data_IF_522030098776
#
_entry.id   IF_522030098776
#
_cell.length_a   1.000
_cell.length_b   1.000
_cell.length_c   1.000
_cell.angle_alpha   90.00
_cell.angle_beta   90.00
_cell.angle_gamma   90.00
#
_symmetry.space_group_name_H-M   'P 1'
#
loop_
_entity.id
_entity.type
_entity.pdbx_description
1 polymer ?
#
# COMPACT_ATOMS: atom_id res chain seq x y z
N UNK A 1 -5.68 -11.61 -5.31
CA UNK A 1 -6.00 -12.21 -3.74
C UNK A 1 -5.03 -11.31 -3.16
N UNK A 2 -5.30 -10.81 -1.93
CA UNK A 2 -4.39 -10.57 -1.13
C UNK A 2 -3.53 -11.03 0.04
N UNK A 3 -2.27 -10.84 0.16
CA UNK A 3 -1.52 -11.63 1.16
C UNK A 3 -0.15 -10.46 2.04
N UNK A 4 -0.19 -10.82 3.27
CA UNK A 4 0.40 -10.42 4.17
C UNK A 4 2.08 -10.36 3.51
N UNK A 5 2.26 -10.64 2.31
CA UNK A 5 3.57 -10.68 1.71
C UNK A 5 4.66 -12.18 1.66
N UNK A 6 3.83 -13.23 1.94
CA UNK A 6 4.78 -14.60 2.40
C UNK A 6 5.52 -14.87 1.02
N UNK A 7 6.71 -14.95 1.14
CA UNK A 7 7.45 -15.17 -0.59
C UNK A 7 7.09 -16.52 -0.96
N UNK A 8 6.92 -17.46 -0.22
CA UNK A 8 6.91 -18.98 -0.79
C UNK A 8 5.07 -19.31 -1.29
N UNK A 9 4.20 -18.40 -0.60
CA UNK A 9 3.07 -18.60 -1.41
C UNK A 9 3.28 -17.61 -2.45
N UNK A 10 3.86 -16.93 -2.69
CA UNK A 10 3.63 -15.75 -3.87
C UNK A 10 4.13 -16.60 -4.91
N UNK A 11 5.71 -16.87 -4.80
CA UNK A 11 6.48 -18.14 -6.11
C UNK A 11 5.32 -19.13 -6.14
N UNK A 12 4.80 -19.64 -5.28
CA UNK A 12 3.88 -20.75 -5.73
C UNK A 12 2.43 -20.49 -6.48
N UNK A 13 1.82 -19.00 -5.96
CA UNK A 13 1.33 -18.54 -6.87
C UNK A 13 1.43 -18.17 -8.21
N UNK A 14 2.54 -17.92 -8.59
CA UNK A 14 3.17 -17.31 -9.82
C UNK A 14 3.21 -19.16 -10.32
N UNK A 15 3.78 -19.86 -9.85
CA UNK A 15 3.71 -21.35 -10.42
C UNK A 15 2.29 -22.26 -10.79
N UNK A 16 1.47 -21.47 -10.25
CA UNK A 16 0.65 -22.35 -10.74
C UNK A 16 -0.73 -21.29 -11.38
N UNK A 17 0.11 -20.49 -11.76
CA UNK A 17 -0.18 -19.59 -13.46
C UNK A 17 -1.71 -19.00 -12.79
N UNK A 18 -2.14 -18.89 -11.80
CA UNK A 18 -3.21 -18.21 -11.26
C UNK A 18 -3.77 -16.56 -12.30
N UNK A 19 -4.93 -16.93 -12.51
CA UNK A 19 -5.40 -15.79 -13.31
C UNK A 19 -5.67 -14.52 -12.60
N UNK A 20 -5.67 -14.34 -10.93
CA UNK A 20 -6.18 -12.68 -10.22
C UNK A 20 -4.90 -12.56 -10.22
N UNK A 21 -5.03 -11.00 -10.44
CA UNK A 21 -4.07 -9.66 -9.97
C UNK A 21 -3.68 -10.22 -8.20
N UNK A 22 -2.20 -9.78 -8.05
CA UNK A 22 -1.61 -10.00 -6.51
C UNK A 22 -1.97 -8.58 -6.05
N UNK A 23 -2.32 -8.31 -4.92
CA UNK A 23 -2.34 -7.26 -3.93
C UNK A 23 -1.18 -7.60 -2.54
N UNK A 24 -0.23 -7.27 -2.49
CA UNK A 24 0.59 -7.15 -0.85
C UNK A 24 0.13 -5.84 -0.26
N UNK A 25 0.16 -6.33 1.46
CA UNK A 25 -0.25 -5.62 2.30
C UNK A 25 1.57 -5.02 2.61
N UNK A 26 1.82 -3.92 1.88
CA UNK A 26 3.15 -3.59 1.87
C UNK A 26 3.72 -2.53 3.37
N UNK A 27 3.13 -1.37 3.53
CA UNK A 27 2.79 -0.55 4.51
C UNK A 27 4.19 0.25 4.73
N UNK A 28 5.23 -0.48 4.72
CA UNK A 28 6.55 0.26 4.39
C UNK A 28 7.61 -0.37 3.21
N UNK A 29 8.22 0.67 2.73
CA UNK A 29 9.73 -0.17 2.36
C UNK A 29 10.73 -0.16 2.56
N UNK A 30 10.58 0.69 4.38
CA UNK A 30 12.42 0.11 5.28
C UNK A 30 11.73 -0.53 6.14
N UNK A 31 12.51 -2.02 6.25
CA UNK A 31 12.30 -2.85 7.03
C UNK A 31 12.57 -2.62 8.82
N UNK A 32 13.03 -1.96 8.70
CA UNK A 32 12.88 -1.45 10.05
C UNK A 32 11.30 -0.93 10.93
N UNK A 33 11.12 0.35 10.06
CA UNK A 33 9.86 0.49 10.60
C UNK A 33 8.29 -0.81 9.86
N UNK A 34 8.64 -1.25 8.88
CA UNK A 34 8.09 -2.56 8.50
C UNK A 34 8.07 -3.71 9.20
N UNK A 35 9.29 -4.21 10.29
CA UNK A 35 8.72 -4.65 11.61
C UNK A 35 8.10 -4.20 12.27
N UNK A 36 7.87 -2.81 12.53
CA UNK A 36 7.23 -2.17 13.66
C UNK A 36 5.78 -2.39 13.44
N UNK A 37 5.27 -2.12 12.22
CA UNK A 37 3.67 -2.16 11.88
C UNK A 37 3.41 -3.57 11.34
N UNK A 38 4.10 -4.52 11.04
CA UNK A 38 4.21 -5.83 10.70
C UNK A 38 5.31 -7.00 11.36
N UNK A 39 5.03 -7.36 12.73
CA UNK A 39 6.17 -7.86 13.19
C UNK A 39 6.76 -9.19 12.69
N UNK A 40 5.01 -10.04 11.97
CA UNK A 40 6.38 -11.00 10.94
C UNK A 40 7.45 -10.42 9.76
N UNK A 41 7.31 -9.15 9.49
CA UNK A 41 8.61 -8.86 8.63
C UNK A 41 9.87 -9.87 8.99
N UNK A 42 9.97 -9.41 10.38
CA UNK A 42 11.10 -10.51 10.92
C UNK A 42 11.66 -11.78 10.24
N UNK A 43 10.46 -12.29 9.84
CA UNK A 43 10.74 -13.50 9.28
C UNK A 43 10.95 -13.49 7.65
N UNK A 44 10.01 -12.89 7.50
CA UNK A 44 10.24 -12.30 6.07
C UNK A 44 10.65 -11.09 5.65
N UNK A 45 11.60 -10.67 5.37
CA UNK A 45 11.69 -9.52 5.10
C UNK A 45 12.13 -9.01 4.08
N UNK A 46 12.31 -7.35 3.80
CA UNK A 46 11.63 -6.57 2.34
C UNK A 46 12.26 -7.09 1.02
N UNK A 47 14.00 -7.83 1.36
CA UNK A 47 14.59 -8.79 0.15
C UNK A 47 13.93 -9.90 0.13
N UNK A 48 13.58 -10.50 0.88
CA UNK A 48 12.95 -11.51 0.17
C UNK A 48 11.56 -11.69 -0.36
N UNK A 49 10.94 -10.60 -0.03
CA UNK A 49 9.51 -10.33 -0.33
C UNK A 49 10.02 -9.94 -1.93
N UNK A 50 10.73 -8.73 -1.82
CA UNK A 50 11.50 -8.32 -3.23
C UNK A 50 12.06 -9.76 -4.27
N UNK A 51 12.35 -10.54 -3.79
CA UNK A 51 12.66 -11.87 -4.80
C UNK A 51 11.66 -12.35 -5.08
N UNK A 52 10.41 -12.74 -4.50
CA UNK A 52 9.25 -13.45 -4.50
C UNK A 52 8.30 -12.52 -5.47
N UNK A 53 8.60 -11.55 -5.45
CA UNK A 53 7.52 -10.37 -6.36
C UNK A 53 8.06 -10.08 -8.06
N UNK A 54 9.63 -10.47 -7.73
CA UNK A 54 10.38 -10.28 -8.83
C UNK A 54 9.96 -11.85 -9.56
N UNK A 55 10.08 -12.85 -8.92
CA UNK A 55 10.02 -13.96 -9.58
C UNK A 55 8.45 -13.87 -9.70
N UNK A 56 7.43 -13.73 -8.92
CA UNK A 56 5.89 -13.40 -9.45
C UNK A 56 6.03 -12.44 -11.09
N UNK A 57 6.66 -11.22 -11.12
CA UNK A 57 6.26 -10.57 -12.52
C UNK A 57 6.87 -11.69 -13.71
N UNK A 58 8.06 -11.83 -13.40
CA UNK A 58 8.78 -12.84 -14.84
C UNK A 58 8.13 -13.32 -14.83
N UNK A 59 7.25 -14.56 -14.21
CA UNK A 59 6.03 -15.42 -14.49
C UNK A 59 4.96 -15.16 -15.37
N UNK A 60 4.39 -13.68 -14.91
CA UNK A 60 2.76 -13.82 -15.26
C UNK A 60 2.64 -12.44 -15.80
N UNK A 61 3.73 -11.30 -16.06
CA UNK A 61 3.97 -10.02 -16.26
C UNK A 61 2.71 -9.47 -15.63
N UNK A 62 2.28 -9.61 -14.63
CA UNK A 62 0.96 -8.85 -13.78
C UNK A 62 1.31 -7.98 -12.86
N UNK A 63 0.84 -6.92 -13.39
CA UNK A 63 1.08 -5.42 -12.18
C UNK A 63 1.01 -6.15 -10.81
N UNK A 64 1.97 -5.64 -10.05
CA UNK A 64 1.54 -5.90 -8.66
C UNK A 64 0.80 -4.50 -7.90
N UNK A 65 -0.06 -5.20 -7.34
CA UNK A 65 -0.65 -3.96 -6.40
C UNK A 65 0.01 -3.60 -4.57
N UNK A 66 0.46 -3.06 -4.24
CA UNK A 66 0.75 -2.78 -2.91
C UNK A 66 -0.51 -1.64 -1.90
N UNK A 67 -0.62 -2.37 -1.02
CA UNK A 67 -1.65 -1.85 -0.22
C UNK A 67 -0.75 -1.34 0.87
N UNK A 68 -0.85 0.17 1.10
CA UNK A 68 0.18 0.84 1.96
C UNK A 68 -0.97 1.82 3.07
N UNK A 69 -0.29 1.86 3.91
CA UNK A 69 -1.45 2.75 4.69
C UNK A 69 -0.15 4.12 5.67
N UNK A 70 -0.65 5.47 5.57
CA UNK A 70 0.06 5.95 5.77
C UNK A 70 0.09 6.57 7.46
N UNK A 71 0.69 6.25 8.72
CA UNK A 71 0.72 6.64 10.12
C UNK A 71 1.85 7.77 9.92
N UNK A 72 0.78 8.58 11.12
CA UNK A 72 1.64 9.85 11.97
C UNK A 72 2.70 9.47 12.67
N UNK A 73 3.96 10.08 12.11
CA UNK A 73 4.92 9.83 13.23
C UNK A 73 5.89 8.16 12.95
N UNK A 74 5.25 7.54 12.15
CA UNK A 74 5.85 6.28 11.62
C UNK A 74 6.15 6.23 10.17
N UNK A 75 6.02 6.44 8.95
CA UNK A 75 5.86 6.22 7.88
C UNK A 75 5.51 7.23 6.91
N UNK A 76 5.50 8.74 7.42
CA UNK A 76 4.84 10.31 7.25
C UNK A 76 5.46 10.80 7.04
N UNK A 77 6.66 10.44 5.87
CA UNK A 77 8.16 11.40 6.07
C UNK A 77 8.41 10.80 4.17
N UNK A 78 9.40 12.25 3.72
CA UNK A 78 9.81 12.43 2.31
C UNK A 78 10.37 10.77 2.14
N UNK A 79 11.21 10.42 3.00
CA UNK A 79 12.24 9.03 2.98
C UNK A 79 11.22 8.07 2.79
N UNK A 80 10.28 7.92 3.46
CA UNK A 80 9.29 6.78 3.65
C UNK A 80 8.92 6.29 1.90
N UNK A 81 8.16 7.72 1.51
CA UNK A 81 7.61 7.78 0.44
C UNK A 81 8.77 7.61 -1.08
N UNK A 82 10.07 8.42 -0.97
CA UNK A 82 11.33 7.73 -1.84
C UNK A 82 11.87 6.41 -1.65
N UNK A 83 11.60 5.78 -0.64
CA UNK A 83 12.03 4.26 -0.52
C UNK A 83 11.00 3.74 -0.84
N UNK A 84 9.67 3.89 -1.09
CA UNK A 84 8.59 3.33 -1.60
C UNK A 84 8.94 2.91 -3.16
N UNK A 85 9.23 4.58 -3.61
CA UNK A 85 8.97 4.62 -5.51
C UNK A 85 10.44 3.50 -5.69
N UNK A 86 11.76 3.84 -4.86
CA UNK A 86 12.53 2.56 -5.10
C UNK A 86 11.79 1.12 -5.26
N UNK A 87 11.37 0.88 -4.37
CA UNK A 87 10.80 -0.18 -4.19
C UNK A 87 9.79 -0.68 -5.19
N UNK A 88 9.08 -0.18 -6.10
CA UNK A 88 8.38 -0.17 -7.04
C UNK A 88 8.72 -0.40 -8.14
N UNK A 89 10.20 0.41 -8.49
CA UNK A 89 11.16 0.72 -10.07
C UNK A 89 11.48 -1.03 -10.61
N UNK A 90 11.38 -2.09 -9.62
CA UNK A 90 11.74 -3.48 -10.74
C UNK A 90 10.25 -3.65 -11.48
N UNK A 91 8.93 -3.45 -11.62
CA UNK A 91 7.99 -3.82 -12.46
C UNK A 91 7.03 -3.09 -12.48
N UNK A 92 5.99 -3.43 -13.50
CA UNK A 92 5.27 -2.32 -13.04
C UNK A 92 4.00 -2.19 -11.80
N UNK A 93 3.66 -0.87 -11.39
CA UNK A 93 2.99 -1.58 -9.97
C UNK A 93 1.61 -0.36 -9.64
N UNK A 94 1.37 -0.68 -8.86
CA UNK A 94 -0.04 0.53 -8.47
C UNK A 94 0.04 0.72 -7.18
N UNK A 95 -0.02 1.93 -6.49
CA UNK A 95 0.25 2.10 -4.84
C UNK A 95 -1.45 1.65 -4.60
N UNK A 96 -1.97 1.01 -3.85
CA UNK A 96 -3.33 1.45 -3.39
C UNK A 96 -3.03 2.42 -1.71
N UNK A 97 -2.94 3.58 -1.82
CA UNK A 97 -3.42 4.18 -0.43
C UNK A 97 -4.45 4.06 0.51
N UNK A 98 -4.72 3.52 1.91
CA UNK A 98 -5.68 3.19 2.50
C UNK A 98 -5.80 4.06 3.35
N UNK A 99 -6.91 4.76 3.67
CA UNK A 99 -7.27 6.03 4.98
C UNK A 99 -7.19 4.84 5.96
N UNK A 100 -6.76 4.91 7.26
CA UNK A 100 -6.58 4.30 8.45
C UNK A 100 -7.73 5.15 9.34
N UNK A 101 -8.95 4.27 9.59
CA UNK A 101 -10.13 4.41 10.64
C UNK A 101 -9.23 3.86 12.11
N UNK A 102 -8.47 4.33 13.35
CA UNK A 102 -8.11 4.07 14.20
C UNK A 102 -9.51 3.20 15.02
N UNK A 103 -8.91 1.84 15.19
CA UNK A 103 -9.66 0.66 15.54
C UNK A 103 -9.00 0.18 16.90
N UNK A 104 -8.58 0.78 17.73
CA UNK A 104 -7.81 0.40 18.91
C UNK A 104 -7.46 1.97 20.04
N UNK A 105 -6.79 1.47 20.38
CA UNK A 105 -6.20 2.55 21.97
C UNK A 105 -5.27 4.10 21.63
N UNK A 106 -4.97 3.71 20.21
CA UNK A 106 -4.38 4.62 19.73
C UNK A 106 -2.58 4.34 19.17
N UNK A 107 -2.01 3.08 19.45
CA UNK A 107 -1.21 2.74 18.72
C UNK A 107 -0.57 3.11 17.70
N UNK A 108 -1.50 3.52 16.53
CA UNK A 108 -1.51 4.09 15.42
C UNK A 108 -2.79 5.09 14.81
N UNK A 109 -1.92 6.24 14.06
CA UNK A 109 -3.12 7.10 13.94
C UNK A 109 -3.17 7.34 12.59
N UNK A 110 -3.96 7.82 11.68
CA UNK A 110 -3.83 8.23 10.45
C UNK A 110 -3.06 9.30 10.02
N UNK A 111 -2.62 9.53 8.79
CA UNK A 111 -1.22 10.64 8.75
C UNK A 111 -1.89 11.68 8.68
N UNK A 112 -1.39 12.82 8.38
CA UNK A 112 -1.79 14.47 8.20
C UNK A 112 -1.80 14.11 6.83
N UNK A 113 -3.06 15.05 6.13
CA UNK A 113 -3.55 14.59 4.85
C UNK A 113 -2.07 15.66 3.90
N UNK A 114 -1.43 16.42 3.96
CA UNK A 114 -0.54 16.84 3.80
C UNK A 114 0.77 15.79 3.42
N UNK A 115 0.86 14.57 4.21
CA UNK A 115 1.66 13.40 4.53
C UNK A 115 0.66 12.65 3.47
N UNK A 116 -0.27 12.43 3.36
CA UNK A 116 -1.01 11.61 2.20
C UNK A 116 -0.73 12.51 0.42
N UNK A 117 -1.04 13.70 0.64
CA UNK A 117 -0.50 14.59 -0.42
C UNK A 117 0.67 14.51 -1.23
N UNK A 118 1.77 14.36 0.13
CA UNK A 118 3.49 14.11 -0.31
C UNK A 118 3.28 12.69 -1.19
N UNK A 119 2.89 11.46 -0.54
CA UNK A 119 2.75 10.53 -1.24
C UNK A 119 2.31 10.06 -2.57
N UNK A 120 0.93 10.81 -2.78
CA UNK A 120 0.55 11.00 -4.22
C UNK A 120 1.29 11.70 -5.20
N UNK A 121 1.28 12.79 -5.08
CA UNK A 121 2.82 13.78 -5.62
C UNK A 121 3.85 12.92 -6.01
N UNK A 122 4.58 12.50 -5.12
CA UNK A 122 5.62 11.85 -5.25
C UNK A 122 5.26 10.34 -6.31
N UNK A 123 4.44 9.48 -5.53
CA UNK A 123 4.16 8.22 -7.31
C UNK A 123 4.15 8.48 -8.00
N UNK A 124 3.32 9.53 -8.26
CA UNK A 124 2.50 10.04 -9.62
C UNK A 124 3.74 10.41 -10.65
N UNK A 125 4.98 11.55 -9.91
CA UNK A 125 5.71 12.36 -10.49
C UNK A 125 7.06 11.20 -11.04
N UNK A 126 6.79 10.12 -10.63
CA UNK A 126 7.61 8.68 -10.60
C UNK A 126 6.85 7.37 -11.55
N UNK A 127 5.59 8.14 -12.00
CA UNK A 127 4.68 7.31 -13.06
C UNK A 127 4.18 6.07 -12.27
N UNK A 128 4.33 6.17 -11.19
CA UNK A 128 3.50 4.82 -10.29
C UNK A 128 2.22 5.50 -10.72
N UNK A 129 1.22 3.93 -10.79
CA UNK A 129 -0.28 4.58 -10.74
C UNK A 129 -0.40 4.20 -8.97
N UNK A 130 -1.63 5.76 -8.48
CA UNK A 130 -2.00 5.58 -7.21
C UNK A 130 -3.35 6.23 -6.53
N UNK A 131 -3.99 5.42 -5.81
CA UNK A 131 -5.54 5.41 -5.85
C UNK A 131 -5.29 5.76 -4.19
N UNK A 132 -6.68 6.16 -3.57
CA UNK A 132 -6.88 6.63 -2.21
C UNK A 132 -8.19 5.69 -1.69
N UNK A 133 -7.82 4.57 -1.18
CA UNK A 133 -9.10 4.29 -0.40
C UNK A 133 -9.79 4.69 0.65
N UNK A 134 -10.66 5.47 0.35
CA UNK A 134 -11.43 6.67 1.84
C UNK A 134 -12.35 5.45 2.16
N UNK A 135 -12.53 5.45 4.01
CA UNK A 135 -13.29 5.30 4.64
C UNK A 135 -15.06 5.57 3.80
N UNK A 136 -15.85 4.09 4.02
CA UNK A 136 -17.52 4.52 3.53
C UNK A 136 -18.08 4.95 4.08
N UNK A 137 -18.28 6.60 3.86
CA UNK A 137 -18.84 7.45 4.91
C UNK A 137 -18.32 8.72 5.23
N UNK A 138 -17.12 8.95 4.52
CA UNK A 138 -16.34 10.74 4.56
C UNK A 138 -16.98 10.89 2.85
N UNK A 139 -17.95 10.06 1.91
CA UNK A 139 -18.39 11.39 0.76
C UNK A 139 -19.25 11.46 0.75
N UNK A 140 -20.22 11.62 1.88
CA UNK A 140 -21.74 12.02 2.59
C UNK A 140 -21.25 13.51 2.92
N UNK A 141 -20.39 13.79 3.73
CA UNK A 141 -20.42 15.18 4.08
C UNK A 141 -19.47 16.25 2.97
N UNK A 142 -19.20 15.66 1.49
CA UNK A 142 -18.30 16.64 0.64
C UNK A 142 -19.22 16.26 -0.52
N UNK A 143 -20.34 15.99 -0.85
CA UNK A 143 -20.62 16.04 -1.56
C UNK A 143 -22.34 16.83 -1.86
N UNK A 144 -21.67 18.07 -2.28
CA UNK A 144 -23.33 19.30 -2.37
C UNK A 144 -24.40 19.14 -1.66
N UNK A 145 -24.66 20.38 -1.01
CA UNK A 145 -25.63 20.80 -0.94
C UNK A 145 -26.47 21.06 -2.00
N UNK A 146 -27.26 20.26 -2.32
CA UNK A 146 -28.52 20.62 -3.07
C UNK A 146 -29.39 19.12 -3.25
N UNK A 147 -30.27 18.86 -1.93
CA UNK A 147 -31.34 18.53 -1.78
C UNK A 147 -32.06 18.93 -0.86
N UNK A 148 -33.06 19.88 -0.40
CA UNK A 148 -33.61 20.30 0.16
C UNK A 148 -34.79 20.43 -0.66
N UNK A 149 -35.82 18.64 0.05
CA UNK A 149 -37.09 18.82 -0.34
C UNK A 149 -37.56 17.97 1.03
N UNK A 150 -38.24 18.60 2.34
CA UNK A 150 -39.49 18.71 2.16
C UNK A 150 -40.16 17.83 1.50
N UNK A 151 -40.67 16.45 2.02
CA UNK A 151 -42.02 16.46 2.10
C UNK A 151 -41.81 15.26 3.43
#
# INVERSE_FOLDING_TARGET
VSTSGIPKMIKKMADDEVKFKLAVSLHSAIDETRTKIMPFNEHFPLTELREALEYWYSKTKNRITYEYVVWKGVNDTKEDVEALVQFCKFAPSKVNLIEYNPIDDGEFQQAHESAIKLYVDVLESNNITVTIRRSRGKDIDAACGQLANKA
#
